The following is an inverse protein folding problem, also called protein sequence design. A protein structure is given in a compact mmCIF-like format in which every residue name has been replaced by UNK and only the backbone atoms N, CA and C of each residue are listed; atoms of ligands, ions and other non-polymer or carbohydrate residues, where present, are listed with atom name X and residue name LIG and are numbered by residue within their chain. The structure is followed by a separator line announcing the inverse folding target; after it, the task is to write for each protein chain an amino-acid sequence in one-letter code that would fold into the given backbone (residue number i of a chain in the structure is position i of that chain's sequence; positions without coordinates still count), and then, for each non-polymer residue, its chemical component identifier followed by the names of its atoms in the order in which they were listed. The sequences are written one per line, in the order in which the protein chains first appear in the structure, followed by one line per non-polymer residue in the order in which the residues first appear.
data_IF_763574005616
#
_entry.id   IF_763574005616
#
_cell.length_a   1.000
_cell.length_b   1.000
_cell.length_c   1.000
_cell.angle_alpha   90.00
_cell.angle_beta   90.00
_cell.angle_gamma   90.00
#
_symmetry.space_group_name_H-M   'P 1'
#
loop_
_entity.id
_entity.type
_entity.pdbx_description
1 polymer ?
#
# COMPACT_ATOMS: atom_id res chain seq x y z
N UNK A 1 -25.03 -2.38 4.52
CA UNK A 1 -24.24 -1.39 4.34
C UNK A 1 -22.70 -1.40 4.94
N UNK A 2 -22.35 -1.56 6.16
CA UNK A 2 -21.23 -1.99 6.28
C UNK A 2 -20.58 -3.62 5.78
N UNK A 3 -21.04 -4.33 5.79
CA UNK A 3 -21.48 -5.35 4.93
C UNK A 3 -20.14 -5.32 3.57
N UNK A 4 -20.68 -4.44 2.77
CA UNK A 4 -20.47 -4.22 1.26
C UNK A 4 -19.29 -3.30 1.48
N UNK A 5 -19.23 -3.12 2.59
CA UNK A 5 -17.79 -1.84 2.74
C UNK A 5 -16.89 -2.81 3.12
N UNK A 6 -16.81 -3.55 4.04
CA UNK A 6 -15.85 -4.49 4.47
C UNK A 6 -15.61 -5.42 3.02
N UNK A 7 -16.57 -6.15 2.05
CA UNK A 7 -16.28 -6.99 1.26
C UNK A 7 -15.72 -6.48 0.04
N UNK A 8 -15.49 -4.72 -0.12
CA UNK A 8 -15.02 -4.01 -1.16
C UNK A 8 -13.57 -3.83 -0.54
N UNK A 9 -13.55 -3.46 1.00
CA UNK A 9 -11.80 -3.62 1.41
C UNK A 9 -11.22 -4.90 1.29
N UNK A 10 -11.93 -5.74 1.30
CA UNK A 10 -11.33 -7.63 1.22
C UNK A 10 -10.59 -7.55 0.00
N UNK A 11 -11.61 -7.36 -1.19
CA UNK A 11 -11.56 -7.31 -2.65
C UNK A 11 -10.31 -6.78 -2.65
N UNK A 12 -10.25 -5.28 -2.38
CA UNK A 12 -9.04 -4.80 -2.92
C UNK A 12 -7.65 -5.01 -2.15
N UNK A 13 -7.37 -5.53 -1.24
CA UNK A 13 -6.47 -6.03 0.20
C UNK A 13 -6.14 -7.26 -1.14
N UNK A 14 -7.40 -7.76 -1.35
CA UNK A 14 -6.93 -9.16 -1.68
C UNK A 14 -6.27 -9.51 -2.92
N UNK A 15 -6.42 -8.49 -4.18
CA UNK A 15 -5.78 -7.93 -5.49
C UNK A 15 -4.05 -7.21 -4.75
N UNK A 16 -4.13 -6.17 -3.80
CA UNK A 16 -2.70 -6.42 -3.76
C UNK A 16 -1.94 -7.10 -3.27
N UNK A 17 -2.49 -8.05 -2.27
CA UNK A 17 -1.67 -8.97 -2.20
C UNK A 17 -1.28 -10.33 -3.14
N UNK A 18 -1.88 -10.45 -4.36
CA UNK A 18 -2.05 -11.09 -5.36
C UNK A 18 -0.47 -10.51 -6.14
N UNK A 19 -0.56 -9.08 -6.40
CA UNK A 19 0.15 -8.50 -6.98
C UNK A 19 1.49 -8.53 -6.24
N UNK A 20 1.49 -8.27 -4.68
CA UNK A 20 2.87 -8.63 -4.03
C UNK A 20 3.57 -10.06 -4.01
N UNK A 21 2.77 -10.75 -4.47
CA UNK A 21 2.99 -12.49 -4.43
C UNK A 21 3.34 -12.78 -5.63
N UNK A 22 3.18 -12.01 -6.87
CA UNK A 22 3.48 -12.19 -7.79
C UNK A 22 5.20 -12.24 -8.11
N UNK A 23 5.02 -13.29 -9.16
CA UNK A 23 6.66 -13.41 -9.49
C UNK A 23 7.13 -12.20 -10.13
N UNK A 24 6.42 -11.66 -11.18
CA UNK A 24 7.05 -9.81 -11.58
C UNK A 24 7.19 -8.66 -10.33
N UNK A 25 6.44 -9.06 -9.31
CA UNK A 25 6.69 -7.66 -8.00
C UNK A 25 8.24 -7.40 -7.90
N UNK A 26 9.02 -8.44 -7.63
CA UNK A 26 10.20 -8.47 -6.99
C UNK A 26 11.01 -7.83 -8.08
N UNK A 27 10.71 -7.62 -9.41
CA UNK A 27 11.35 -7.08 -10.52
C UNK A 27 10.92 -5.47 -10.18
N UNK A 28 10.09 -5.62 -10.21
CA UNK A 28 9.04 -4.32 -9.88
C UNK A 28 9.30 -3.14 -9.21
N UNK A 29 9.71 -3.31 -7.94
CA UNK A 29 10.48 -3.25 -6.37
C UNK A 29 11.65 -2.65 -6.65
N UNK A 30 12.64 -4.04 -7.30
CA UNK A 30 13.62 -3.55 -7.47
C UNK A 30 13.76 -2.12 -8.14
N UNK A 31 13.39 -2.00 -9.87
CA UNK A 31 13.39 -1.24 -10.59
C UNK A 31 13.00 0.41 -9.18
N UNK A 32 11.96 -0.25 -8.79
CA UNK A 32 11.00 1.89 -8.00
C UNK A 32 11.81 2.11 -6.81
N UNK A 33 13.27 0.96 -6.48
CA UNK A 33 14.10 1.37 -5.56
C UNK A 33 15.07 2.25 -5.97
N UNK A 34 15.19 1.22 -7.24
CA UNK A 34 16.50 1.75 -8.04
C UNK A 34 16.04 3.51 -8.31
N UNK A 35 15.14 3.54 -8.81
CA UNK A 35 14.39 4.70 -9.33
C UNK A 35 14.79 5.97 -7.70
N UNK A 36 14.24 4.94 -6.95
CA UNK A 36 14.54 6.23 -5.35
C UNK A 36 15.45 6.89 -5.06
N UNK A 37 16.20 5.52 -5.20
CA UNK A 37 17.94 5.85 -4.85
C UNK A 37 18.50 6.42 -5.68
N UNK A 38 18.56 6.96 -7.10
CA UNK A 38 19.01 7.62 -8.17
C UNK A 38 18.67 8.64 -7.65
N UNK A 39 17.14 8.88 -7.48
CA UNK A 39 16.43 10.29 -7.34
C UNK A 39 17.31 10.83 -5.95
N UNK A 40 17.22 10.54 -4.85
CA UNK A 40 17.79 10.45 -3.27
C UNK A 40 19.51 11.22 -3.68
N UNK A 41 20.41 10.38 -4.32
CA UNK A 41 21.39 10.89 -5.07
C UNK A 41 21.40 12.23 -5.83
N UNK A 42 20.77 12.31 -6.24
CA UNK A 42 20.48 13.63 -7.24
C UNK A 42 20.65 14.50 -6.15
N UNK A 43 20.07 14.53 -5.21
CA UNK A 43 19.64 15.78 -4.01
C UNK A 43 20.92 15.95 -3.86
N UNK A 44 21.67 14.69 -3.54
CA UNK A 44 22.44 14.85 -1.73
C UNK A 44 23.90 15.11 -2.98
N UNK A 45 24.08 15.12 -4.16
CA UNK A 45 25.15 15.36 -4.81
C UNK A 45 25.00 16.58 -5.34
N UNK A 46 24.26 17.22 -5.95
CA UNK A 46 23.57 18.53 -6.29
C UNK A 46 23.77 20.04 -5.57
N UNK A 47 24.81 20.60 -5.20
CA UNK A 47 25.22 21.42 -3.97
C UNK A 47 24.14 22.76 -4.18
N UNK A 48 23.27 23.13 -5.63
CA UNK A 48 22.66 23.90 -6.01
C UNK A 48 21.13 23.51 -6.49
N UNK A 49 20.29 23.75 -6.37
CA UNK A 49 18.97 23.04 -6.32
C UNK A 49 17.51 24.08 -5.99
N UNK A 50 17.15 24.39 -7.01
CA UNK A 50 15.65 25.28 -7.07
C UNK A 50 15.30 24.91 -6.07
N UNK A 51 14.25 25.78 -5.34
CA UNK A 51 13.00 25.27 -4.45
C UNK A 51 12.21 24.67 -5.62
N UNK A 52 11.58 24.67 -6.46
CA UNK A 52 10.55 24.04 -7.48
C UNK A 52 11.26 22.71 -7.82
N UNK A 53 12.41 22.33 -7.66
CA UNK A 53 12.98 20.98 -8.34
C UNK A 53 13.51 20.26 -6.57
N UNK A 54 12.93 21.03 -5.91
CA UNK A 54 13.15 20.33 -4.61
C UNK A 54 11.99 19.97 -4.08
N UNK A 55 11.17 20.56 -4.39
CA UNK A 55 9.14 20.22 -4.42
C UNK A 55 8.93 19.70 -5.16
N UNK A 56 9.38 19.17 -6.21
CA UNK A 56 9.21 18.36 -7.42
C UNK A 56 9.64 16.81 -6.98
N UNK A 57 11.19 16.75 -6.61
CA UNK A 57 12.03 15.51 -6.48
C UNK A 57 11.21 14.83 -4.86
N UNK A 58 10.79 15.81 -4.27
CA UNK A 58 10.21 15.26 -2.70
C UNK A 58 9.07 14.36 -3.30
N UNK A 59 8.36 15.34 -4.13
CA UNK A 59 6.90 14.87 -4.12
C UNK A 59 6.80 13.31 -5.14
N UNK A 60 8.26 13.67 -5.45
CA UNK A 60 8.50 11.92 -6.88
C UNK A 60 8.65 10.96 -5.53
N UNK A 61 9.60 11.38 -4.51
CA UNK A 61 10.07 10.33 -4.12
C UNK A 61 9.26 9.75 -2.78
N UNK A 62 8.40 10.67 -2.38
CA UNK A 62 7.16 10.29 -1.51
C UNK A 62 6.16 9.57 -1.99
N UNK A 63 5.82 9.82 -3.58
CA UNK A 63 4.78 9.07 -4.53
C UNK A 63 5.70 7.80 -4.91
N UNK A 64 6.73 7.61 -5.23
CA UNK A 64 7.03 5.91 -5.33
C UNK A 64 7.45 5.29 -3.92
N UNK A 65 7.42 5.66 -3.02
CA UNK A 65 7.86 5.27 -1.75
C UNK A 65 6.19 4.79 -1.44
N UNK A 66 5.63 5.57 -1.15
CA UNK A 66 4.10 5.61 -0.70
C UNK A 66 3.07 4.40 -2.03
N UNK A 67 3.63 4.32 -3.36
CA UNK A 67 3.22 3.46 -3.96
C UNK A 67 3.30 1.69 -4.08
N UNK A 68 4.69 1.70 -3.04
CA UNK A 68 5.42 0.37 -2.88
C UNK A 68 4.55 0.15 -1.13
N UNK A 69 4.45 0.90 -0.18
CA UNK A 69 3.96 0.81 0.72
C UNK A 69 2.46 0.58 0.57
N UNK A 70 1.31 1.12 0.02
CA UNK A 70 0.10 0.41 -0.59
C UNK A 70 0.11 -0.99 -1.18
N UNK A 71 1.05 -1.36 -1.79
CA UNK A 71 1.31 -2.77 -2.26
C UNK A 71 1.55 -3.79 -1.60
N UNK A 72 2.69 -3.31 -0.88
CA UNK A 72 3.21 -4.33 0.58
C UNK A 72 2.05 -4.54 1.95
N UNK A 73 1.66 -3.26 2.13
CA UNK A 73 0.58 -3.35 3.66
C UNK A 73 -0.82 -3.80 2.66
N UNK A 74 -0.90 -4.47 1.22
CA UNK A 74 -2.77 -5.12 1.21
C UNK A 74 -2.34 -6.48 1.96
N UNK A 75 -1.31 -6.86 2.20
CA UNK A 75 -2.00 -8.06 3.05
C UNK A 75 -2.31 -8.12 4.28
N UNK A 76 -1.46 -7.08 5.24
CA UNK A 76 -2.35 -6.50 6.48
C UNK A 76 -3.51 -5.83 6.30
N UNK A 77 -4.39 -5.09 5.83
CA UNK A 77 -5.20 -4.59 5.20
C UNK A 77 -6.01 -6.00 4.91
N UNK A 78 -5.97 -6.97 3.97
CA UNK A 78 -6.56 -8.15 3.79
C UNK A 78 -7.10 -8.71 5.33
N UNK A 79 -5.89 -8.98 6.21
CA UNK A 79 -6.17 -9.85 7.58
C UNK A 79 -7.00 -8.98 8.37
N UNK A 80 -7.05 -7.61 8.16
CA UNK A 80 -7.59 -6.57 8.98
C UNK A 80 -9.35 -6.62 8.52
N UNK A 81 -9.17 -6.83 7.46
CA UNK A 81 -10.42 -7.23 6.98
C UNK A 81 -11.06 -7.88 7.05
N UNK A 82 -10.65 -9.17 7.20
CA UNK A 82 -11.04 -10.28 7.08
C UNK A 82 -11.19 -10.67 9.04
N UNK A 83 -10.48 -9.99 9.94
CA UNK A 83 -11.12 -9.96 11.47
C UNK A 83 -11.87 -9.29 11.49
N UNK A 84 -12.26 -7.95 10.98
CA UNK A 84 -13.56 -7.10 11.10
C UNK A 84 -14.78 -8.06 10.48
N UNK A 85 -14.84 -9.01 9.35
CA UNK A 85 -15.58 -9.76 8.77
C UNK A 85 -16.23 -10.42 9.52
N UNK A 86 -15.40 -10.89 10.30
CA UNK A 86 -15.27 -12.50 11.48
C UNK A 86 -15.97 -11.41 12.77
N UNK A 87 -15.35 -10.98 13.10
CA UNK A 87 -16.22 -9.81 14.48
C UNK A 87 -17.70 -9.65 14.32
N UNK A 88 -18.02 -9.24 12.65
CA UNK A 88 -18.84 -8.51 12.57
C UNK A 88 -20.29 -9.73 12.55
N UNK A 89 -19.75 -10.91 12.26
CA UNK A 89 -20.51 -12.81 12.38
C UNK A 89 -20.74 -12.80 13.25
N UNK A 90 -19.59 -12.86 14.56
CA UNK A 90 -20.08 -12.76 16.00
C UNK A 90 -20.84 -12.32 16.25
N UNK A 91 -20.97 -11.29 16.30
CA UNK A 91 -21.97 -10.58 16.75
C UNK A 91 -23.52 -10.55 16.57
N UNK A 92 -23.12 -10.80 15.19
CA UNK A 92 -24.71 -11.41 14.59
C UNK A 92 -25.30 -13.04 14.71
N UNK A 93 -24.43 -13.84 14.83
CA UNK A 93 -24.46 -14.98 15.76
C UNK A 93 -24.88 -14.62 17.53
N UNK A 94 -24.24 -13.84 17.91
CA UNK A 94 -25.04 -13.63 19.29
C UNK A 94 -26.00 -13.49 19.50
N UNK A 95 -26.50 -12.51 18.76
CA UNK A 95 -27.73 -11.73 18.58
C UNK A 95 -28.94 -12.74 17.97
N UNK A 96 -28.62 -13.40 17.12
CA UNK A 96 -29.64 -14.74 17.03
C UNK A 96 -29.83 -15.65 17.68
N UNK A 97 -28.88 -15.52 18.51
CA UNK A 97 -29.14 -16.67 19.80
C UNK A 97 -30.12 -16.39 21.03
N UNK A 98 -30.95 -15.16 20.98
CA UNK A 98 -31.91 -14.59 21.97
C UNK A 98 -32.63 -14.88 20.96
#
# INVERSE_FOLDING_TARGET
MSDDRVARLADRAKHLTALSESPSYPIFKEIVEGKIRAETRRFIGTPVVSQQELDYGRGLLNGLQTALLIIERGEKQFELAMRQARALEALEGAEGDN
#
